data_IF_460727305184
#
_entry.id   IF_460727305184
#
_cell.length_a   1.000
_cell.length_b   1.000
_cell.length_c   1.000
_cell.angle_alpha   90.00
_cell.angle_beta   90.00
_cell.angle_gamma   90.00
#
_symmetry.space_group_name_H-M   'P 1'
#
loop_
_entity.id
_entity.type
_entity.pdbx_description
1 polymer ?
#
# COMPACT_ATOMS: atom_id res chain seq x y z
N UNK A 1 15.71 -34.06 -23.92
CA UNK A 1 14.34 -33.35 -23.65
C UNK A 1 14.26 -33.33 -21.99
N UNK A 2 15.12 -32.03 -21.63
CA UNK A 2 15.20 -32.17 -20.30
C UNK A 2 13.35 -31.56 -19.77
N UNK A 3 13.55 -31.79 -18.10
CA UNK A 3 11.86 -31.40 -17.53
C UNK A 3 12.56 -29.86 -17.32
N UNK A 4 11.33 -29.26 -18.06
CA UNK A 4 10.89 -27.41 -17.87
C UNK A 4 10.72 -27.86 -15.85
N UNK A 5 11.52 -26.77 -15.46
CA UNK A 5 11.33 -26.86 -13.88
C UNK A 5 9.95 -25.90 -13.72
N UNK A 6 9.03 -26.15 -12.99
CA UNK A 6 7.88 -25.74 -13.20
C UNK A 6 8.33 -24.04 -12.04
N UNK A 7 8.53 -22.94 -13.03
CA UNK A 7 8.25 -21.47 -12.59
C UNK A 7 7.93 -21.71 -11.18
N UNK A 8 8.49 -21.41 -10.53
CA UNK A 8 8.04 -20.94 -9.18
C UNK A 8 6.38 -20.14 -8.98
N UNK A 9 5.74 -20.45 -9.73
CA UNK A 9 4.06 -19.65 -9.68
C UNK A 9 3.67 -18.87 -8.02
N UNK A 10 4.13 -17.42 -8.58
CA UNK A 10 3.36 -16.97 -7.15
C UNK A 10 1.70 -17.25 -7.05
N UNK A 11 1.09 -17.42 -6.09
CA UNK A 11 -0.55 -17.44 -5.92
C UNK A 11 -1.61 -16.62 -6.33
N UNK A 12 -0.80 -15.66 -6.35
CA UNK A 12 -1.43 -14.30 -6.70
C UNK A 12 -0.42 -13.54 -7.50
N UNK A 13 -0.91 -12.58 -8.40
CA UNK A 13 -0.48 -11.28 -8.77
C UNK A 13 0.34 -10.12 -8.58
N UNK A 14 -0.63 -10.16 -7.29
CA UNK A 14 -0.13 -8.94 -6.52
C UNK A 14 -0.45 -9.37 -5.06
N UNK A 15 -0.04 -8.30 -3.93
CA UNK A 15 -0.28 -8.83 -3.11
C UNK A 15 -0.25 -6.91 -2.04
N UNK A 16 -0.79 -6.77 -1.17
CA UNK A 16 -1.08 -5.31 -0.81
C UNK A 16 -0.78 -5.99 0.68
N UNK A 17 0.34 -5.27 1.81
CA UNK A 17 0.34 -5.33 2.97
C UNK A 17 -0.71 -3.89 3.31
N UNK A 18 -1.64 -3.78 4.19
CA UNK A 18 -2.27 -2.64 5.24
C UNK A 18 -3.48 -2.54 4.17
N UNK A 19 -4.82 -2.43 4.85
CA UNK A 19 -5.76 -1.68 4.58
C UNK A 19 -6.53 -0.88 4.73
N UNK A 20 -5.49 0.20 4.76
CA UNK A 20 -5.87 1.99 4.70
C UNK A 20 -5.83 1.99 3.39
N UNK A 21 -6.45 3.65 3.45
CA UNK A 21 -6.97 4.06 2.19
C UNK A 21 -5.65 3.96 0.67
N UNK A 22 -4.14 3.50 1.19
CA UNK A 22 -3.24 3.48 0.50
C UNK A 22 -3.69 2.43 0.00
N UNK A 23 -3.37 1.48 0.55
CA UNK A 23 -3.36 0.03 0.34
C UNK A 23 -5.23 -0.81 -0.19
N UNK A 24 -6.00 -0.23 -0.13
CA UNK A 24 -6.85 -0.42 -0.79
C UNK A 24 -7.14 0.21 -1.86
N UNK A 25 -6.65 1.48 -2.21
CA UNK A 25 -6.71 2.11 -3.19
C UNK A 25 -5.84 1.71 -4.64
N UNK A 26 -4.78 1.18 -4.00
CA UNK A 26 -3.91 0.15 -4.95
C UNK A 26 -4.55 -1.37 -5.54
N UNK A 27 -5.31 -1.50 -4.50
CA UNK A 27 -6.08 -2.64 -4.06
C UNK A 27 -6.69 -2.57 -5.82
N UNK A 28 -7.76 -1.52 -5.74
CA UNK A 28 -9.15 -1.27 -6.59
C UNK A 28 -8.36 -1.01 -8.00
N UNK A 29 -7.02 -0.29 -7.76
CA UNK A 29 -6.63 -0.15 -9.31
C UNK A 29 -5.71 -1.41 -9.75
N UNK A 30 -4.88 -1.76 -9.16
CA UNK A 30 -4.64 -3.56 -9.38
C UNK A 30 -6.04 -4.59 -9.81
N UNK A 31 -6.71 -4.38 -9.12
CA UNK A 31 -8.05 -5.12 -9.44
C UNK A 31 -8.84 -5.01 -10.49
N UNK A 32 -8.95 -3.67 -10.81
CA UNK A 32 -9.59 -3.39 -12.12
C UNK A 32 -8.55 -3.27 -13.20
N UNK A 33 -7.00 -3.32 -13.27
CA UNK A 33 -6.10 -4.09 -14.79
C UNK A 33 -6.65 -5.91 -14.65
N UNK A 34 -7.10 -6.06 -13.52
CA UNK A 34 -7.17 -7.70 -14.08
C UNK A 34 -6.94 -8.77 -13.60
N UNK A 35 -5.98 -8.11 -12.19
CA UNK A 35 -5.02 -9.07 -11.90
C UNK A 35 -5.48 -9.73 -10.47
N UNK A 36 -5.07 -10.85 -10.45
CA UNK A 36 -5.72 -11.26 -8.79
C UNK A 36 -4.83 -10.68 -7.31
N UNK A 37 -5.93 -9.65 -7.35
CA UNK A 37 -5.45 -9.48 -5.98
C UNK A 37 -5.16 -9.16 -4.59
N UNK A 38 -4.69 -9.63 -3.42
CA UNK A 38 -5.07 -9.99 -2.39
C UNK A 38 -4.65 -8.60 -1.75
N UNK A 39 -5.53 -8.54 -0.38
CA UNK A 39 -5.25 -7.32 0.50
C UNK A 39 -5.10 -7.92 2.04
N UNK A 40 -4.10 -7.88 2.83
CA UNK A 40 -3.70 -8.02 4.08
C UNK A 40 -4.36 -6.97 4.82
N UNK A 41 -5.04 -6.80 5.66
CA UNK A 41 -4.95 -6.09 7.27
C UNK A 41 -5.37 -6.29 7.82
N UNK A 42 -4.48 -6.11 9.23
CA UNK A 42 -4.12 -6.08 10.48
C UNK A 42 -5.63 -5.20 11.54
N UNK A 43 -6.53 -4.61 10.55
CA UNK A 43 -7.49 -3.54 11.27
C UNK A 43 -6.85 -2.44 12.36
N UNK A 44 -5.47 -2.54 12.12
CA UNK A 44 -5.03 -1.28 13.17
C UNK A 44 -4.29 -0.06 12.75
N UNK A 45 -5.00 0.38 11.77
CA UNK A 45 -4.50 1.40 10.59
C UNK A 45 -4.62 2.68 11.43
N UNK A 46 -3.11 3.55 11.65
CA UNK A 46 -3.02 4.43 12.52
C UNK A 46 -4.06 5.30 11.80
N UNK A 47 -4.95 5.13 11.15
CA UNK A 47 -6.44 6.01 11.17
C UNK A 47 -7.25 5.83 12.00
N UNK A 48 -7.35 4.84 12.37
CA UNK A 48 -8.61 4.33 13.13
C UNK A 48 -7.91 4.90 14.87
N UNK A 49 -6.83 6.13 15.07
CA UNK A 49 -6.46 6.62 16.19
C UNK A 49 -7.28 8.26 15.93
N UNK A 50 -7.69 8.43 14.87
CA UNK A 50 -8.82 9.79 14.74
C UNK A 50 -9.72 9.25 14.98
N UNK A 51 -10.81 10.51 15.55
CA UNK A 51 -12.45 10.03 15.29
C UNK A 51 -12.76 10.84 14.18
N UNK A 52 -12.33 11.51 13.46
CA UNK A 52 -12.92 12.51 12.02
C UNK A 52 -11.64 12.31 11.26
N UNK A 53 -12.05 12.37 9.86
CA UNK A 53 -11.44 12.25 8.77
C UNK A 53 -11.74 13.89 7.99
N UNK A 54 -10.54 14.67 7.86
CA UNK A 54 -11.29 15.64 7.51
C UNK A 54 -10.57 16.44 6.29
N UNK A 55 -9.15 15.87 5.72
CA UNK A 55 -8.76 15.95 4.73
C UNK A 55 -8.65 15.37 3.48
N UNK A 56 -9.61 14.31 3.30
CA UNK A 56 -9.86 13.03 2.42
C UNK A 56 -10.87 13.65 1.70
N UNK A 57 -10.50 13.48 0.34
CA UNK A 57 -11.34 14.11 -1.15
C UNK A 57 -12.35 13.66 -1.71
N UNK A 58 -13.33 14.00 -1.81
CA UNK A 58 -14.85 13.72 -1.53
C UNK A 58 -15.72 13.99 -0.27
N UNK A 59 -14.95 14.17 0.77
CA UNK A 59 -15.75 14.56 1.86
C UNK A 59 -15.37 15.64 2.83
N UNK A 60 -16.16 16.84 2.12
CA UNK A 60 -15.89 18.36 2.23
C UNK A 60 -16.29 18.92 3.91
N UNK A 61 -17.24 17.73 4.34
CA UNK A 61 -17.57 17.67 5.68
C UNK A 61 -16.59 16.95 6.79
N UNK A 62 -15.82 16.63 6.03
CA UNK A 62 -15.03 15.47 6.52
C UNK A 62 -15.86 13.91 6.85
N UNK A 63 -15.45 12.80 7.37
CA UNK A 63 -16.22 11.73 7.41
C UNK A 63 -15.10 11.11 8.95
N UNK A 64 -16.66 10.02 9.30
CA UNK A 64 -16.21 9.09 10.53
C UNK A 64 -15.10 7.93 10.06
N UNK A 65 -14.17 7.88 10.85
CA UNK A 65 -12.83 6.98 10.36
C UNK A 65 -13.47 5.64 10.40
N UNK A 66 -14.08 4.92 11.09
CA UNK A 66 -14.72 3.95 10.89
C UNK A 66 -15.54 3.76 9.39
N UNK A 67 -15.97 4.67 8.62
CA UNK A 67 -17.07 4.43 8.00
C UNK A 67 -16.43 4.89 7.03
N UNK A 68 -14.95 5.63 6.84
CA UNK A 68 -14.40 5.37 5.99
C UNK A 68 -13.86 4.61 5.56
N UNK A 69 -13.01 3.63 6.62
CA UNK A 69 -12.30 2.63 6.80
C UNK A 69 -13.28 1.25 5.81
N UNK A 70 -14.78 1.50 6.64
CA UNK A 70 -15.31 0.12 6.04
C UNK A 70 -16.27 0.57 4.34
N UNK A 71 -16.16 1.70 3.87
CA UNK A 71 -16.23 1.98 2.36
C UNK A 71 -15.25 1.78 1.68
N UNK A 72 -13.80 1.81 2.10
CA UNK A 72 -13.05 1.84 1.38
C UNK A 72 -12.54 0.08 1.06
N UNK A 73 -12.95 -0.57 2.20
CA UNK A 73 -12.81 -1.97 2.21
C UNK A 73 -14.14 -2.61 1.26
N UNK A 74 -15.25 -2.27 1.15
CA UNK A 74 -16.11 -2.27 -0.08
C UNK A 74 -15.71 -1.92 -1.25
N UNK A 75 -15.57 -0.98 -1.21
CA UNK A 75 -14.83 -0.51 -2.51
C UNK A 75 -13.62 -0.93 -2.94
N UNK A 76 -12.93 -1.66 -2.44
CA UNK A 76 -11.69 -2.84 -3.03
C UNK A 76 -12.89 -4.07 -3.24
N UNK A 77 -12.81 -4.53 -2.34
CA UNK A 77 -13.91 -5.93 -2.65
C UNK A 77 -14.84 -5.63 -4.09
N UNK A 78 -15.80 -5.10 -4.33
CA UNK A 78 -16.38 -4.46 -5.70
C UNK A 78 -15.61 -4.30 -6.44
N UNK A 79 -14.36 -3.88 -6.09
CA UNK A 79 -13.18 -3.59 -7.72
C UNK A 79 -13.00 -5.29 -7.92
N UNK A 80 -13.01 -5.96 -6.87
CA UNK A 80 -12.55 -7.81 -7.28
C UNK A 80 -11.32 -8.16 -6.18
N UNK A 81 -10.81 -7.35 -5.44
CA UNK A 81 -9.67 -7.25 -4.33
C UNK A 81 -10.23 -9.04 -3.57
N UNK A 82 -9.20 -9.63 -2.94
CA UNK A 82 -9.37 -10.24 -1.45
C UNK A 82 -9.18 -9.72 -0.70
N UNK A 83 -9.38 -9.20 0.45
CA UNK A 83 -9.40 -8.77 1.42
C UNK A 83 -8.96 -10.20 2.78
N UNK A 84 -7.58 -9.87 3.83
CA UNK A 84 -7.66 -11.37 4.50
C UNK A 84 -7.43 -10.42 5.81
N UNK A 85 -8.10 -10.48 6.95
CA UNK A 85 -7.77 -9.40 8.30
C UNK A 85 -7.17 -10.62 8.86
N UNK A 86 -5.47 -10.35 8.42
CA UNK A 86 -4.29 -11.00 9.17
C UNK A 86 -3.04 -10.05 9.20
N UNK A 87 -1.98 -10.11 10.43
CA UNK A 87 -0.76 -9.25 10.05
C UNK A 87 -0.13 -9.86 9.17
N UNK A 88 0.50 -9.36 8.37
CA UNK A 88 1.95 -10.00 7.31
C UNK A 88 2.86 -9.43 8.61
N UNK A 89 3.97 -10.75 9.09
CA UNK A 89 5.14 -10.75 9.83
C UNK A 89 6.28 -10.70 9.13
N UNK A 90 6.30 -10.97 7.96
CA UNK A 90 8.00 -10.91 7.08
C UNK A 90 7.69 -10.82 5.86
N UNK A 91 8.33 -10.45 4.79
CA UNK A 91 8.19 -10.29 3.40
C UNK A 91 9.58 -10.69 3.36
N UNK A 92 9.48 -11.90 2.21
CA UNK A 92 11.28 -12.23 1.57
C UNK A 92 11.10 -11.89 -0.23
N UNK A 93 12.29 -11.53 -0.26
CA UNK A 93 12.05 -11.80 -1.84
C UNK A 93 13.16 -12.52 -1.94
N UNK A 94 12.87 -13.47 -3.30
CA UNK A 94 12.85 -15.37 -3.19
C UNK A 94 14.43 -15.31 -3.38
N UNK A 95 15.52 -14.03 -4.22
CA UNK A 95 16.59 -14.41 -4.37
C UNK A 95 17.57 -12.94 -3.49
N UNK A 96 16.65 -12.52 -2.18
CA UNK A 96 17.62 -12.26 -1.25
C UNK A 96 18.27 -13.16 -0.69
N UNK A 97 19.74 -12.94 -0.43
CA UNK A 97 20.61 -13.60 0.45
C UNK A 97 20.53 -13.10 1.80
N UNK A 98 19.81 -14.28 2.74
CA UNK A 98 19.63 -13.81 4.07
C UNK A 98 20.57 -13.09 5.10
N UNK A 99 20.48 -11.76 4.95
CA UNK A 99 20.92 -11.04 6.05
C UNK A 99 20.47 -11.14 7.33
N UNK A 100 20.83 -11.98 8.43
CA UNK A 100 20.31 -12.29 9.60
C UNK A 100 19.95 -11.26 10.67
N UNK A 101 20.18 -10.01 10.10
CA UNK A 101 20.36 -8.60 10.75
C UNK A 101 19.05 -7.55 9.96
N UNK A 102 17.76 -8.20 10.37
CA UNK A 102 16.23 -7.89 9.42
C UNK A 102 16.23 -6.16 9.58
N UNK A 103 17.15 -5.53 8.13
CA UNK A 103 16.79 -4.26 8.44
C UNK A 103 15.09 -4.01 7.67
N UNK A 104 14.16 -3.35 8.35
CA UNK A 104 13.09 -2.66 7.80
C UNK A 104 12.91 -2.35 5.85
N UNK A 105 12.41 -2.78 5.47
CA UNK A 105 12.74 -2.74 3.66
C UNK A 105 12.27 -1.37 3.57
N UNK A 106 12.93 -0.25 3.73
CA UNK A 106 12.35 0.85 3.60
C UNK A 106 12.71 1.39 2.02
N UNK A 107 12.24 0.50 0.89
CA UNK A 107 12.39 0.53 -0.29
C UNK A 107 11.46 2.00 -0.88
N UNK A 108 11.66 2.85 -0.85
CA UNK A 108 10.76 4.14 -1.40
C UNK A 108 10.88 5.40 -0.95
N UNK A 109 12.49 5.96 -0.08
CA UNK A 109 12.01 7.15 -0.12
C UNK A 109 12.20 7.42 -1.92
N UNK A 110 10.96 7.94 -2.71
CA UNK A 110 11.01 9.40 -3.49
C UNK A 110 12.10 10.70 -3.19
N UNK A 111 13.44 10.17 -3.94
CA UNK A 111 14.41 11.15 -3.59
C UNK A 111 13.44 12.77 -4.47
N UNK A 112 13.02 13.40 -3.57
CA UNK A 112 12.62 15.13 -4.28
C UNK A 112 14.08 15.85 -4.26
N UNK A 113 14.17 15.79 -5.58
CA UNK A 113 15.28 16.86 -6.22
C UNK A 113 14.92 18.13 -5.46
N UNK A 114 15.49 18.76 -4.85
CA UNK A 114 15.83 19.91 -4.39
C UNK A 114 17.00 20.37 -5.03
N UNK A 115 15.88 21.34 -6.27
CA UNK A 115 16.42 22.50 -6.96
C UNK A 115 16.44 24.12 -6.62
N UNK A 116 17.95 23.88 -5.50
CA UNK A 116 18.71 25.21 -5.11
C UNK A 116 17.97 26.09 -6.39
N UNK A 117 17.40 27.03 -5.51
CA UNK A 117 17.44 28.30 -6.46
C UNK A 117 17.74 29.54 -5.89
N UNK A 118 19.19 30.20 -5.61
CA UNK A 118 19.63 30.95 -5.05
C UNK A 118 19.52 32.45 -6.07
N UNK A 119 19.30 33.49 -5.49
CA UNK A 119 18.96 34.82 -6.57
C UNK A 119 19.48 35.52 -5.06
N UNK A 120 20.42 35.94 -4.90
CA UNK A 120 21.00 37.48 -4.32
C UNK A 120 20.23 38.41 -4.07
N UNK A 121 20.05 38.97 -3.41
CA UNK A 121 20.06 40.55 -2.68
C UNK A 121 20.69 41.34 -3.61
N UNK A 122 20.65 42.41 -3.76
CA UNK A 122 21.04 43.91 -4.13
C UNK A 122 20.17 44.80 -3.84
N UNK A 123 20.20 45.76 -2.74
CA UNK A 123 19.37 46.89 -2.58
C UNK A 123 19.97 47.87 -3.57
N UNK A 124 19.28 49.16 -3.53
CA UNK A 124 19.50 50.77 -3.25
C UNK A 124 18.20 51.32 -3.46
#
# INVERSE_FOLDING_TARGET
MSPETPEAGFDRDVVVVGGGPAGCSAGVFTARYGLDTLVFDRGNSSLRQCAHLENYLGFPGGIDVETFYALAHDHAEEAGCTIVADMVERVRRPDAVDDPEGGDGTDGAAESDESDGTAESDGS
#
